data_IF_729836714635
#
_entry.id   IF_729836714635
#
_cell.length_a   1.000
_cell.length_b   1.000
_cell.length_c   1.000
_cell.angle_alpha   90.00
_cell.angle_beta   90.00
_cell.angle_gamma   90.00
#
_symmetry.space_group_name_H-M   'P 1'
#
loop_
_entity.id
_entity.type
_entity.pdbx_description
1 polymer ?
#
# COMPACT_ATOMS: atom_id res chain seq x y z
N UNK A 1 -27.28 7.08 -0.19
CA UNK A 1 -25.58 6.97 0.30
C UNK A 1 -26.51 7.62 1.98
N UNK A 2 -25.88 6.55 2.51
CA UNK A 2 -25.67 5.96 4.67
C UNK A 2 -25.82 7.27 4.83
N UNK A 3 -26.83 7.71 5.81
CA UNK A 3 -27.08 8.59 6.93
C UNK A 3 -26.85 8.69 7.64
N UNK A 4 -25.70 9.01 8.80
CA UNK A 4 -25.17 8.47 9.94
C UNK A 4 -24.03 7.56 9.78
N UNK A 5 -23.54 7.00 8.96
CA UNK A 5 -22.30 5.84 8.88
C UNK A 5 -21.59 6.47 8.73
N UNK A 6 -19.93 5.71 8.83
CA UNK A 6 -19.00 6.27 9.40
C UNK A 6 -18.01 5.78 7.74
N UNK A 7 -17.51 6.89 6.88
CA UNK A 7 -16.99 6.57 5.87
C UNK A 7 -15.39 6.54 5.72
N UNK A 8 -14.70 5.96 5.19
CA UNK A 8 -13.42 6.50 5.58
C UNK A 8 -13.19 6.44 3.87
N UNK A 9 -12.01 7.33 3.80
CA UNK A 9 -11.18 7.58 2.47
C UNK A 9 -9.76 6.82 2.19
N UNK A 10 -9.90 5.57 1.65
CA UNK A 10 -8.75 4.24 1.72
C UNK A 10 -8.07 4.80 0.23
N UNK A 11 -6.94 4.90 0.25
CA UNK A 11 -5.66 4.75 -1.08
C UNK A 11 -5.10 3.10 -0.98
N UNK A 12 -5.58 2.48 -2.13
CA UNK A 12 -5.15 1.05 -2.03
C UNK A 12 -4.05 0.99 -3.55
N UNK A 13 -2.98 0.14 -3.18
CA UNK A 13 -1.97 0.04 -4.48
C UNK A 13 -1.71 -1.80 -3.90
N UNK A 14 -0.72 -2.06 -4.94
CA UNK A 14 0.56 -3.18 -4.33
C UNK A 14 1.75 -3.14 -4.87
N UNK A 15 2.33 -3.26 -3.71
CA UNK A 15 3.76 -3.76 -3.66
C UNK A 15 4.55 -5.42 -3.77
N UNK A 16 5.41 -5.47 -4.59
CA UNK A 16 6.16 -6.71 -4.33
C UNK A 16 6.98 -6.95 -3.58
N UNK A 17 7.51 -7.64 -2.09
CA UNK A 17 8.60 -8.38 -1.64
C UNK A 17 9.04 -9.71 -2.38
N UNK A 18 10.20 -9.34 -1.76
CA UNK A 18 11.07 -10.20 -2.91
C UNK A 18 12.78 -10.58 -2.33
N UNK A 19 13.55 -11.66 -2.54
CA UNK A 19 14.72 -12.29 -2.31
C UNK A 19 15.63 -10.93 -3.19
N UNK A 20 15.43 -10.54 -4.16
CA UNK A 20 16.29 -9.68 -5.13
C UNK A 20 16.34 -8.38 -4.43
N UNK A 21 17.73 -8.01 -3.83
CA UNK A 21 17.62 -6.83 -3.23
C UNK A 21 17.47 -5.70 -3.83
N UNK A 22 16.70 -4.67 -2.77
CA UNK A 22 16.49 -3.57 -3.24
C UNK A 22 17.64 -2.82 -3.21
N UNK A 23 18.55 -1.84 -3.78
CA UNK A 23 19.58 -1.26 -3.24
C UNK A 23 19.17 0.44 -2.66
N UNK A 24 19.79 0.65 -1.67
CA UNK A 24 19.48 1.83 -1.64
C UNK A 24 20.80 2.74 -1.42
N UNK A 25 20.65 3.92 -1.08
CA UNK A 25 21.97 5.19 -0.63
C UNK A 25 22.26 4.48 0.50
N UNK A 26 23.79 4.26 -0.11
CA UNK A 26 25.12 3.79 0.90
C UNK A 26 25.90 5.37 1.11
N UNK A 27 26.06 5.51 2.63
CA UNK A 27 26.98 6.79 3.04
C UNK A 27 28.59 6.46 2.92
N UNK A 28 29.21 6.66 2.17
CA UNK A 28 31.01 6.89 2.47
C UNK A 28 31.59 8.17 2.55
N UNK A 29 32.53 7.35 2.77
CA UNK A 29 33.71 9.28 2.70
C UNK A 29 33.93 8.88 1.33
N UNK A 30 34.12 10.37 0.86
CA UNK A 30 34.50 11.02 -0.37
C UNK A 30 35.72 10.31 -0.74
N UNK A 31 35.52 9.44 -2.39
CA UNK A 31 36.17 9.36 -3.24
C UNK A 31 36.20 7.24 -3.14
N UNK A 32 35.31 7.05 -1.86
CA UNK A 32 35.55 5.84 -1.35
C UNK A 32 34.13 5.05 -2.25
N UNK A 33 34.27 4.18 -3.11
CA UNK A 33 32.99 3.38 -3.64
C UNK A 33 32.14 2.24 -2.73
N UNK A 34 31.11 2.94 -2.33
CA UNK A 34 29.90 1.97 -1.46
C UNK A 34 29.89 -0.08 -2.06
N UNK A 35 30.68 -0.62 -1.68
CA UNK A 35 30.42 -2.18 -1.75
C UNK A 35 29.06 -2.58 -0.85
N UNK A 36 28.39 -2.98 -1.49
CA UNK A 36 26.98 -3.79 -1.25
C UNK A 36 26.86 -4.76 -1.59
N UNK A 37 26.67 -6.10 -0.42
CA UNK A 37 26.38 -7.30 -1.18
C UNK A 37 25.01 -7.33 -1.78
N UNK A 38 24.44 -7.92 -2.90
CA UNK A 38 23.61 -8.43 -3.88
C UNK A 38 22.84 -9.87 -4.10
N UNK A 39 21.52 -9.90 -3.39
CA UNK A 39 21.22 -11.42 -3.55
C UNK A 39 20.20 -11.37 -4.83
N UNK A 40 20.49 -12.09 -5.80
CA UNK A 40 19.59 -12.26 -7.38
C UNK A 40 18.17 -13.49 -7.13
N UNK A 41 18.11 -13.41 -5.50
CA UNK A 41 17.18 -14.67 -5.42
C UNK A 41 15.48 -13.74 -6.38
N UNK A 42 15.04 -15.25 -7.31
CA UNK A 42 13.62 -14.60 -7.75
C UNK A 42 12.26 -15.19 -7.20
N UNK A 43 12.55 -15.78 -5.75
CA UNK A 43 11.14 -15.94 -5.13
C UNK A 43 10.69 -14.54 -4.32
N UNK A 44 9.52 -14.23 -4.68
CA UNK A 44 8.55 -13.02 -3.84
C UNK A 44 6.97 -13.57 -4.15
N UNK A 45 6.99 -12.43 -2.80
CA UNK A 45 5.14 -12.09 -2.99
C UNK A 45 4.77 -10.85 -3.05
N UNK A 46 3.60 -10.86 -3.16
CA UNK A 46 2.61 -9.47 -3.43
C UNK A 46 2.36 -9.24 -1.89
N UNK A 47 2.18 -7.69 -1.70
CA UNK A 47 1.78 -7.01 -0.47
C UNK A 47 0.53 -6.14 -1.14
N UNK A 48 -0.87 -6.37 -1.11
CA UNK A 48 -2.05 -5.75 -1.01
C UNK A 48 -2.15 -4.95 -0.06
N UNK A 49 -2.10 -3.32 -0.08
CA UNK A 49 -2.29 -2.90 0.63
C UNK A 49 -3.57 -1.62 1.08
N UNK A 50 -3.82 -0.87 1.59
CA UNK A 50 -4.77 0.08 1.77
C UNK A 50 -4.77 0.87 2.80
N UNK A 51 -4.15 2.11 2.77
CA UNK A 51 -4.11 3.74 4.01
C UNK A 51 -5.41 4.69 4.16
N UNK A 52 -5.44 4.81 5.09
CA UNK A 52 -6.68 5.80 5.53
C UNK A 52 -5.89 7.02 5.34
N UNK A 53 -4.69 8.34 4.69
CA UNK A 53 -4.51 9.45 4.53
C UNK A 53 -4.22 10.05 5.90
N UNK A 54 -5.92 10.30 6.92
CA UNK A 54 -6.15 10.77 7.51
C UNK A 54 -6.12 10.86 8.84
N UNK A 55 -6.65 9.00 8.76
CA UNK A 55 -6.60 8.44 10.23
C UNK A 55 -5.34 7.87 10.43
N UNK A 56 -4.58 7.18 8.95
CA UNK A 56 -3.42 6.27 9.70
C UNK A 56 -3.77 4.90 9.78
N UNK A 57 -4.88 4.46 9.70
CA UNK A 57 -5.26 3.61 9.59
C UNK A 57 -4.66 2.55 8.51
N UNK A 58 -4.58 1.21 8.41
CA UNK A 58 -4.00 0.46 7.51
C UNK A 58 -4.56 -1.05 7.42
N UNK A 59 -4.98 -1.47 6.11
CA UNK A 59 -5.12 -2.75 5.89
C UNK A 59 -4.23 -3.11 5.09
N UNK A 60 -3.85 -4.28 5.41
CA UNK A 60 -2.84 -4.98 4.74
C UNK A 60 -2.98 -6.94 4.10
N UNK A 61 -2.75 -7.39 3.05
CA UNK A 61 -2.66 -9.05 3.32
C UNK A 61 -1.62 -9.48 2.03
N UNK A 62 -1.17 -10.24 2.30
CA UNK A 62 -0.02 -11.11 1.64
C UNK A 62 -0.73 -12.21 0.45
N UNK A 63 -0.04 -12.10 -0.83
CA UNK A 63 -0.83 -12.95 -1.77
C UNK A 63 0.61 -13.79 -2.90
N UNK A 64 0.16 -14.47 -3.42
CA UNK A 64 1.62 -15.45 -4.11
C UNK A 64 1.54 -14.57 -5.48
N UNK A 65 -0.08 -13.85 -6.02
CA UNK A 65 0.19 -13.39 -7.22
C UNK A 65 -0.71 -12.08 -7.59
N UNK A 66 -0.17 -11.05 -8.53
CA UNK A 66 -0.86 -9.93 -9.02
C UNK A 66 -1.97 -10.36 -9.85
N UNK A 67 -2.85 -10.95 -9.33
CA UNK A 67 -4.36 -11.22 -10.24
C UNK A 67 -5.51 -10.73 -9.84
N UNK A 68 -6.69 -10.63 -10.39
CA UNK A 68 -7.85 -10.18 -10.13
C UNK A 68 -8.63 -11.07 -9.21
N UNK A 69 -8.40 -12.62 -8.65
CA UNK A 69 -8.77 -13.16 -7.77
C UNK A 69 -8.08 -12.77 -6.81
N UNK A 70 -7.13 -12.53 -6.30
CA UNK A 70 -6.11 -11.59 -4.46
C UNK A 70 -6.50 -10.62 -5.07
N UNK A 71 -6.99 -9.98 -5.85
CA UNK A 71 -7.86 -8.89 -5.69
C UNK A 71 -8.96 -8.73 -4.95
N UNK A 72 -9.76 -9.72 -5.61
CA UNK A 72 -11.18 -9.79 -4.80
C UNK A 72 -11.08 -10.28 -3.41
N UNK A 73 -10.24 -10.96 -2.82
CA UNK A 73 -9.74 -11.72 -1.86
C UNK A 73 -9.85 -10.31 -0.75
N UNK A 74 -9.01 -9.75 -1.38
CA UNK A 74 -8.75 -8.02 -0.42
C UNK A 74 -9.30 -7.59 -0.17
N UNK A 75 -10.32 -7.71 -1.00
CA UNK A 75 -11.40 -6.31 -1.42
C UNK A 75 -12.66 -6.86 -0.32
N UNK A 76 -12.76 -8.56 -0.15
CA UNK A 76 -13.88 -9.27 0.84
C UNK A 76 -13.08 -9.00 2.00
N UNK A 77 -11.75 -9.11 2.25
CA UNK A 77 -11.13 -8.85 3.62
C UNK A 77 -11.62 -7.52 3.99
N UNK A 78 -10.99 -6.87 3.31
CA UNK A 78 -11.48 -5.18 4.00
C UNK A 78 -12.68 -4.50 4.19
N UNK A 79 -13.44 -5.38 3.03
CA UNK A 79 -15.29 -5.16 3.60
C UNK A 79 -15.46 -5.95 4.82
N UNK A 80 -14.99 -7.20 5.35
CA UNK A 80 -15.18 -7.87 6.63
C UNK A 80 -14.65 -7.07 7.34
N UNK A 81 -13.65 -6.37 7.63
CA UNK A 81 -12.63 -5.42 8.77
C UNK A 81 -13.75 -4.17 8.59
N UNK A 82 -14.05 -2.99 7.63
CA UNK A 82 -14.76 -2.32 7.70
C UNK A 82 -16.39 -2.29 8.39
N UNK A 83 -16.86 -4.00 8.55
CA UNK A 83 -18.31 -4.24 8.98
C UNK A 83 -18.88 -3.40 8.42
N UNK A 84 -19.68 -2.74 9.64
CA UNK A 84 -20.93 -1.42 9.38
C UNK A 84 -20.37 -0.01 8.51
N UNK A 85 -19.23 -0.34 8.78
CA UNK A 85 -18.19 1.34 7.89
C UNK A 85 -18.43 0.85 6.74
N UNK A 86 -17.89 1.78 5.60
CA UNK A 86 -18.02 2.23 4.84
C UNK A 86 -17.03 2.88 4.24
N UNK A 87 -16.50 2.56 2.97
CA UNK A 87 -14.99 3.21 2.38
C UNK A 87 -15.19 3.61 0.36
N UNK A 88 -14.93 5.08 0.58
CA UNK A 88 -14.27 5.29 -0.80
C UNK A 88 -12.77 4.79 -1.02
N UNK A 89 -12.65 3.40 -1.70
CA UNK A 89 -11.38 3.32 -1.93
C UNK A 89 -10.61 3.89 -3.71
N UNK A 90 -9.66 4.28 -3.05
CA UNK A 90 -8.91 5.06 -4.49
C UNK A 90 -7.99 3.53 -5.00
N UNK A 91 -8.17 3.13 -6.46
CA UNK A 91 -7.69 2.57 -6.59
C UNK A 91 -6.91 2.77 -8.50
N UNK A 92 -5.65 2.27 -8.76
CA UNK A 92 -5.72 2.49 -10.05
C UNK A 92 -6.25 2.06 -11.41
N UNK A 93 -6.01 2.33 -12.41
CA UNK A 93 -6.26 1.39 -13.54
C UNK A 93 -5.41 0.20 -14.08
N UNK A 94 -5.26 -0.12 -12.49
CA UNK A 94 -4.49 -1.62 -13.00
C UNK A 94 -5.67 -2.66 -14.00
N UNK A 95 -4.87 -3.73 -15.02
CA UNK A 95 -5.93 -4.82 -15.26
C UNK A 95 -6.62 -5.34 -14.56
N UNK A 96 -6.16 -5.58 -13.44
CA UNK A 96 -6.44 -6.86 -12.16
C UNK A 96 -7.51 -6.18 -11.59
N UNK A 97 -7.81 -4.80 -11.37
CA UNK A 97 -9.15 -3.87 -10.76
C UNK A 97 -10.08 -3.68 -11.80
N UNK A 98 -9.81 -3.53 -13.29
CA UNK A 98 -10.60 -3.18 -13.83
C UNK A 98 -11.77 -4.30 -14.72
N UNK A 99 -11.13 -5.58 -14.85
CA UNK A 99 -11.70 -6.87 -14.64
C UNK A 99 -13.42 -6.95 -14.67
N UNK A 100 -14.20 -7.27 -15.58
CA UNK A 100 -15.84 -7.41 -15.06
C UNK A 100 -15.78 -8.56 -14.32
N UNK A 101 -15.10 -9.20 -13.85
CA UNK A 101 -14.62 -10.23 -13.17
C UNK A 101 -14.76 -10.26 -11.54
N UNK A 102 -14.31 -8.34 -11.09
CA UNK A 102 -14.20 -8.09 -10.14
C UNK A 102 -16.04 -7.63 -9.49
N UNK A 103 -16.05 -7.91 -8.27
CA UNK A 103 -17.14 -7.66 -7.33
C UNK A 103 -16.78 -6.85 -6.36
N UNK A 104 -17.90 -5.64 -7.05
CA UNK A 104 -17.23 -4.90 -5.70
C UNK A 104 -18.54 -4.93 -3.95
N UNK A 105 -17.60 -5.34 -3.29
CA UNK A 105 -18.53 -5.14 -1.49
C UNK A 105 -19.15 -3.95 -1.36
N UNK A 106 -20.55 -4.22 -1.04
CA UNK A 106 -21.63 -2.79 -1.21
C UNK A 106 -21.06 -1.92 -0.36
N UNK A 107 -20.40 -2.00 1.05
CA UNK A 107 -19.37 -1.17 1.57
C UNK A 107 -18.04 -0.60 1.14
N UNK A 108 -17.75 -0.80 0.31
CA UNK A 108 -17.00 -0.07 -1.13
C UNK A 108 -16.87 0.39 -2.03
N UNK A 109 -16.88 1.77 -1.91
CA UNK A 109 -17.38 2.59 -3.59
C UNK A 109 -15.66 2.66 -4.03
N UNK A 110 -15.61 2.38 -5.48
CA UNK A 110 -13.86 2.26 -6.02
C UNK A 110 -14.36 4.14 -6.51
N UNK A 111 -13.12 4.32 -6.14
CA UNK A 111 -12.86 5.90 -7.23
C UNK A 111 -11.41 5.26 -7.86
N UNK A 112 -11.72 5.44 -9.25
CA UNK A 112 -10.79 4.88 -10.30
C UNK A 112 -9.58 6.22 -10.39
N UNK A 113 -8.70 6.62 -9.98
CA UNK A 113 -7.65 7.41 -10.70
C UNK A 113 -7.24 7.45 -11.80
N UNK A 114 -7.28 8.89 -12.46
CA UNK A 114 -6.61 8.83 -13.90
C UNK A 114 -5.34 8.20 -14.31
N UNK A 115 -5.24 7.49 -15.27
CA UNK A 115 -4.21 6.85 -15.91
C UNK A 115 -2.81 7.32 -15.58
N UNK A 116 -1.62 6.78 -15.53
CA UNK A 116 -0.32 7.10 -15.67
C UNK A 116 -0.19 8.22 -14.47
N UNK A 117 -0.67 8.23 -13.95
CA UNK A 117 -0.71 9.55 -12.22
C UNK A 117 -0.41 8.24 -10.54
N UNK A 118 0.85 7.84 -10.81
CA UNK A 118 1.16 7.66 -9.69
C UNK A 118 1.24 8.17 -8.13
N UNK A 119 2.02 9.46 -8.50
CA UNK A 119 1.58 10.43 -7.79
C UNK A 119 0.38 11.04 -7.16
N UNK A 120 -0.53 11.08 -7.49
CA UNK A 120 -1.66 10.91 -6.92
C UNK A 120 -2.23 9.84 -5.54
N UNK A 121 -1.37 8.95 -5.80
CA UNK A 121 -1.55 7.78 -4.47
C UNK A 121 -0.90 7.66 -3.40
N UNK A 122 -0.92 8.58 -2.35
CA UNK A 122 -0.63 8.87 -1.17
C UNK A 122 -0.13 6.95 -0.86
N UNK A 123 -0.26 6.11 -1.07
CA UNK A 123 0.30 4.75 -0.73
C UNK A 123 1.46 4.75 -1.03
N UNK A 124 2.01 5.24 -2.38
CA UNK A 124 3.39 5.03 -2.82
C UNK A 124 4.22 5.63 -1.74
N UNK A 125 4.08 6.52 -1.20
CA UNK A 125 4.78 7.12 -0.13
C UNK A 125 5.18 6.36 0.78
N UNK A 126 3.85 5.39 1.13
CA UNK A 126 3.69 4.02 2.32
C UNK A 126 4.56 3.19 1.99
N UNK A 127 4.37 2.92 0.62
CA UNK A 127 5.68 1.70 0.42
C UNK A 127 7.12 2.47 0.48
N UNK A 128 7.53 3.19 0.18
CA UNK A 128 8.83 3.90 0.17
C UNK A 128 9.06 3.94 1.69
N UNK A 129 8.42 4.37 2.99
CA UNK A 129 8.60 4.05 4.45
C UNK A 129 8.50 2.50 4.59
N UNK A 130 7.85 1.27 4.44
CA UNK A 130 7.76 0.36 4.55
C UNK A 130 9.50 -0.12 4.10
N UNK A 131 9.58 0.02 2.89
CA UNK A 131 10.57 -0.45 2.38
C UNK A 131 12.02 0.10 2.75
N UNK A 132 11.61 1.59 3.00
CA UNK A 132 13.48 1.89 3.25
C UNK A 132 14.31 0.95 4.41
N UNK A 133 13.97 0.18 5.68
CA UNK A 133 14.69 -0.76 6.40
C UNK A 133 14.98 -2.00 5.85
N UNK A 134 14.16 -2.35 4.14
CA UNK A 134 14.45 -3.65 3.99
C UNK A 134 15.49 -3.54 2.30
N UNK A 135 15.94 -1.97 2.33
CA UNK A 135 17.01 -1.84 1.26
C UNK A 135 18.47 -1.98 1.70
N UNK A 136 19.27 -2.87 0.73
CA UNK A 136 20.31 -3.41 0.91
C UNK A 136 20.55 -4.43 1.81
N UNK A 137 19.31 -5.10 2.51
CA UNK A 137 19.49 -5.74 3.11
C UNK A 137 19.46 -7.91 2.49
N UNK A 138 20.03 -8.30 2.78
CA UNK A 138 20.01 -10.12 2.20
C UNK A 138 18.95 -10.96 3.59
N UNK A 139 18.47 -11.64 2.61
CA UNK A 139 17.31 -12.41 3.37
C UNK A 139 17.51 -13.49 3.06
N UNK A 140 17.96 -14.75 4.37
CA UNK A 140 18.19 -16.00 3.86
C UNK A 140 16.86 -16.88 3.36
N UNK A 141 16.17 -16.44 3.24
CA UNK A 141 14.53 -16.93 3.02
C UNK A 141 13.64 -16.17 2.47
N UNK A 142 13.05 -16.30 1.64
CA UNK A 142 11.45 -15.75 1.77
C UNK A 142 10.76 -15.79 3.03
N UNK A 143 10.68 -16.53 3.69
CA UNK A 143 9.57 -16.37 4.76
C UNK A 143 10.58 -15.70 5.90
N UNK A 144 11.65 -15.38 6.19
CA UNK A 144 12.68 -14.17 6.80
C UNK A 144 11.96 -13.00 6.30
N UNK A 145 12.11 -13.32 5.11
CA UNK A 145 11.84 -11.48 4.16
C UNK A 145 10.49 -11.33 5.04
N UNK A 146 9.42 -12.21 4.72
CA UNK A 146 7.59 -12.12 5.43
C UNK A 146 7.88 -11.89 7.06
N UNK A 147 8.65 -12.47 7.61
CA UNK A 147 8.68 -12.05 8.86
C UNK A 147 9.31 -10.35 9.01
N UNK A 148 10.10 -9.80 8.44
CA UNK A 148 10.71 -8.89 9.06
C UNK A 148 9.50 -7.95 8.31
N UNK A 149 8.79 -7.93 7.01
CA UNK A 149 7.81 -7.38 6.78
C UNK A 149 6.70 -7.22 7.32
N UNK A 150 5.95 -8.29 8.46
CA UNK A 150 4.96 -8.19 9.12
C UNK A 150 5.51 -7.70 10.11
N UNK A 151 6.46 -7.66 11.12
CA UNK A 151 7.13 -6.71 12.10
C UNK A 151 7.45 -5.48 12.03
N UNK A 152 7.80 -4.77 10.50
CA UNK A 152 7.54 -3.36 10.11
C UNK A 152 6.19 -3.38 10.11
N UNK A 153 5.03 -4.06 9.73
CA UNK A 153 3.62 -3.38 9.88
C UNK A 153 3.21 -3.08 11.16
N UNK A 154 3.57 -3.97 12.11
CA UNK A 154 3.33 -3.72 13.53
C UNK A 154 3.96 -3.04 14.20
N UNK A 155 5.02 -2.39 13.81
CA UNK A 155 5.79 -1.19 14.43
C UNK A 155 5.18 -0.04 13.91
N UNK A 156 4.45 0.48 12.70
CA UNK A 156 4.18 1.22 12.05
C UNK A 156 2.63 1.93 13.40
N UNK A 157 3.13 3.04 13.32
CA UNK A 157 2.25 3.96 14.19
C UNK A 157 1.19 4.71 13.36
N UNK A 158 -0.37 4.88 13.47
CA UNK A 158 -1.13 6.02 12.71
C UNK A 158 -0.33 7.00 12.49
N UNK A 159 0.39 8.29 13.34
CA UNK A 159 1.27 9.05 13.64
C UNK A 159 2.21 9.05 11.95
N UNK A 160 2.97 7.93 11.60
CA UNK A 160 3.68 7.84 10.51
C UNK A 160 3.23 7.34 9.45
N UNK A 161 1.91 7.12 9.60
CA UNK A 161 1.23 6.57 8.06
C UNK A 161 0.70 8.07 7.76
N UNK A 162 -0.27 8.69 8.53
CA UNK A 162 -0.24 10.06 7.92
C UNK A 162 0.91 10.78 8.00
N UNK A 163 1.58 11.00 8.63
CA UNK A 163 2.74 11.98 8.19
C UNK A 163 3.25 11.54 6.81
N UNK A 164 2.84 10.80 6.05
CA UNK A 164 3.92 10.20 4.96
C UNK A 164 2.67 10.04 3.65
N UNK A 165 1.28 9.80 3.99
CA UNK A 165 0.07 10.08 2.96
C UNK A 165 -0.64 10.99 2.92
N UNK A 166 -0.62 12.19 4.08
CA UNK A 166 -1.48 13.21 4.06
C UNK A 166 -0.32 14.55 3.10
N UNK A 167 -0.69 14.08 2.12
CA UNK A 167 -0.12 15.54 1.05
C UNK A 167 -1.53 16.54 1.34
N UNK A 168 -0.95 17.68 1.66
CA UNK A 168 -1.31 19.24 0.90
C UNK A 168 -2.62 19.03 0.26
N UNK A 169 -2.24 18.91 -0.78
CA UNK A 169 -3.12 18.47 -1.95
C UNK A 169 -4.43 17.57 -2.10
N UNK A 170 -4.64 16.45 -1.06
CA UNK A 170 -5.45 16.10 -1.05
C UNK A 170 -6.12 16.14 0.23
N UNK A 171 -5.61 16.21 1.09
CA UNK A 171 -6.72 17.16 2.08
C UNK A 171 -7.31 18.29 1.97
N UNK A 172 -6.49 19.53 1.00
CA UNK A 172 -7.49 20.66 0.15
C UNK A 172 -8.52 20.21 -0.13
N UNK A 173 -8.37 18.97 -1.32
CA UNK A 173 -9.43 18.47 -2.34
C UNK A 173 -10.82 18.09 -1.30
N UNK A 174 -10.73 16.98 -0.19
CA UNK A 174 -11.15 16.32 0.05
C UNK A 174 -12.11 17.66 1.11
N UNK A 175 -11.49 18.31 2.29
CA UNK A 175 -11.85 19.69 2.72
C UNK A 175 -12.81 20.58 1.45
N UNK A 176 -12.36 20.52 0.74
CA UNK A 176 -13.25 21.63 -0.43
C UNK A 176 -14.19 21.03 -1.01
N UNK A 177 -14.40 19.50 -1.06
CA UNK A 177 -15.55 18.98 -1.00
C UNK A 177 -16.13 18.70 -0.15
N UNK A 178 -15.81 18.45 1.14
CA UNK A 178 -16.33 18.43 2.32
C UNK A 178 -17.45 19.59 2.56
N UNK A 179 -16.94 20.85 2.09
CA UNK A 179 -17.53 22.30 2.51
C UNK A 179 -18.41 22.58 1.74
N UNK A 180 -18.62 21.84 0.34
CA UNK A 180 -19.88 22.38 -0.49
C UNK A 180 -20.53 21.19 -0.76
#
# INVERSE_FOLDING_TARGET
LAQGKVIHYLCQDETRGGLKTESGQVMTAKGVKPKVAVQWGREHFWIYGAIAPLSGEHFWHEYPQLKGECFQAFLDGLSQQLGEEWAILQVDQASAHMTSAIRWPENIIPLVQPAHRPELNPIERFWQLLKKPLKNQIFPSLQALRQRVQELFDQLTLEQVMSVASDNFILEVLFYVASH
#
